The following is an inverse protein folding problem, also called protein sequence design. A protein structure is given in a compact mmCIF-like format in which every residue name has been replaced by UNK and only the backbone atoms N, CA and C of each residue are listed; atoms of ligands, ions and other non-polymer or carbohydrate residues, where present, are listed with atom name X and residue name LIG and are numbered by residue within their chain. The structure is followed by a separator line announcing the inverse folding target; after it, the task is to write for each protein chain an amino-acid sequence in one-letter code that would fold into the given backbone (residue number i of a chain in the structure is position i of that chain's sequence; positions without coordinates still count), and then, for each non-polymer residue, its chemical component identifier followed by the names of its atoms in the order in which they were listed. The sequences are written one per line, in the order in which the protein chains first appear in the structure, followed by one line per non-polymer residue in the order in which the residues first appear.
data_IF_098803448211
#
_entry.id   IF_098803448211
#
_cell.length_a   1.000
_cell.length_b   1.000
_cell.length_c   1.000
_cell.angle_alpha   90.00
_cell.angle_beta   90.00
_cell.angle_gamma   90.00
#
_symmetry.space_group_name_H-M   'P 1'
#
loop_
_entity.id
_entity.type
_entity.pdbx_description
1 polymer ?
#
# COMPACT_ATOMS: atom_id res chain seq x y z
N UNK A 1 7.36 6.09 -26.70
CA UNK A 1 5.76 6.45 -26.37
C UNK A 1 6.23 5.13 -25.26
N UNK A 2 6.34 4.95 -24.41
CA UNK A 2 5.85 3.86 -23.41
C UNK A 2 4.30 4.02 -22.99
N UNK A 3 3.26 3.21 -23.42
CA UNK A 3 2.14 3.36 -22.68
C UNK A 3 2.11 2.42 -21.21
N UNK A 4 2.71 3.40 -20.34
CA UNK A 4 2.57 3.10 -18.79
C UNK A 4 0.63 2.78 -18.75
N UNK A 5 0.23 1.24 -18.90
CA UNK A 5 -0.69 0.78 -18.65
C UNK A 5 -0.43 0.96 -17.01
N UNK A 6 -1.59 1.74 -16.19
CA UNK A 6 -1.44 1.40 -14.97
C UNK A 6 -3.24 0.34 -14.78
N UNK A 7 -2.70 -0.73 -14.20
CA UNK A 7 -3.61 -1.55 -12.61
C UNK A 7 -4.41 -1.05 -11.89
N UNK A 8 -4.87 -0.27 -12.15
CA UNK A 8 -6.03 0.69 -10.55
C UNK A 8 -6.61 -0.31 -10.19
N UNK A 9 -6.28 -1.40 -9.10
CA UNK A 9 -7.26 -1.72 -8.63
C UNK A 9 -8.10 -0.94 -7.59
N UNK A 10 -9.38 -0.20 -7.94
CA UNK A 10 -9.99 0.60 -7.53
C UNK A 10 -9.97 -0.52 -5.98
N UNK A 11 -9.48 -0.23 -4.71
CA UNK A 11 -9.33 -0.47 -3.02
C UNK A 11 -10.83 -0.43 -2.94
N UNK A 12 -11.63 0.30 -3.41
CA UNK A 12 -13.07 -0.09 -3.02
C UNK A 12 -14.18 -0.90 -2.91
N UNK A 13 -13.44 -2.36 -3.38
CA UNK A 13 -13.84 -3.41 -3.55
C UNK A 13 -13.55 -4.43 -3.46
N UNK A 14 -12.24 -4.93 -2.34
CA UNK A 14 -11.51 -6.01 -1.86
C UNK A 14 -11.73 -6.17 -0.47
N UNK A 15 -12.78 -5.94 0.57
CA UNK A 15 -12.82 -6.79 1.34
C UNK A 15 -14.16 -6.79 1.62
N UNK A 16 -14.61 -8.44 1.90
CA UNK A 16 -14.99 -8.91 2.78
C UNK A 16 -14.97 -11.23 2.77
N UNK A 17 -14.67 -11.47 4.01
CA UNK A 17 -15.07 -13.10 4.45
C UNK A 17 -14.81 -12.34 5.42
N UNK A 18 -15.95 -13.09 6.38
CA UNK A 18 -16.71 -13.08 7.91
C UNK A 18 -15.83 -13.56 8.78
N UNK A 19 -16.01 -12.58 9.97
CA UNK A 19 -16.31 -13.68 11.33
C UNK A 19 -17.21 -12.33 12.72
N UNK A 20 -18.39 -12.71 12.95
CA UNK A 20 -19.01 -12.60 13.81
C UNK A 20 -19.13 -11.56 14.16
N UNK A 21 -20.42 -11.13 14.49
CA UNK A 21 -21.40 -9.75 15.00
C UNK A 21 -21.05 -8.70 16.18
N UNK A 22 -21.57 -7.35 15.63
CA UNK A 22 -22.64 -6.73 15.11
C UNK A 22 -22.75 -4.81 15.55
N UNK A 23 -23.29 -4.32 14.63
CA UNK A 23 -23.55 -3.13 14.51
C UNK A 23 -23.90 -2.87 13.38
N UNK A 24 -24.78 -2.41 12.79
CA UNK A 24 -25.29 -2.34 11.37
C UNK A 24 -24.70 -0.90 10.18
N UNK A 25 -24.65 -1.15 9.90
CA UNK A 25 -24.77 0.10 8.30
C UNK A 25 -25.31 -0.46 7.22
N UNK A 26 -26.20 -0.49 6.22
CA UNK A 26 -26.60 -1.38 5.48
C UNK A 26 -26.16 -1.55 4.03
N UNK A 27 -25.78 -2.66 3.94
CA UNK A 27 -25.26 -3.20 2.33
C UNK A 27 -26.19 -3.03 1.21
N UNK A 28 -25.16 -2.29 0.38
CA UNK A 28 -25.81 -2.41 -0.81
C UNK A 28 -25.15 -3.11 -1.97
N UNK A 29 -25.85 -3.91 -2.90
CA UNK A 29 -24.89 -5.01 -3.34
C UNK A 29 -24.28 -4.35 -4.67
N UNK A 30 -22.89 -3.99 -5.25
CA UNK A 30 -22.42 -3.74 -5.97
C UNK A 30 -21.49 -5.30 -6.88
N UNK A 31 -21.94 -5.46 -8.32
CA UNK A 31 -21.28 -6.40 -8.88
C UNK A 31 -20.07 -5.44 -9.55
N UNK A 32 -18.57 -6.02 -9.07
CA UNK A 32 -17.46 -5.50 -9.90
C UNK A 32 -16.88 -5.60 -11.07
N UNK A 33 -16.81 -4.56 -11.60
CA UNK A 33 -16.36 -4.31 -12.94
C UNK A 33 -15.10 -4.15 -13.19
N UNK A 34 -13.76 -4.39 -13.34
CA UNK A 34 -12.39 -3.55 -13.55
C UNK A 34 -12.52 -2.51 -14.44
N UNK A 35 -11.46 -1.13 -13.85
CA UNK A 35 -11.66 -0.39 -14.78
C UNK A 35 -9.84 -0.18 -14.96
N UNK A 36 -9.34 0.17 -15.88
CA UNK A 36 -8.09 0.26 -16.57
C UNK A 36 -7.73 1.78 -15.96
N UNK A 37 -7.57 2.66 -15.40
CA UNK A 37 -7.55 4.31 -15.47
C UNK A 37 -6.21 4.65 -15.96
N UNK A 38 -6.77 4.48 -17.48
CA UNK A 38 -5.38 5.43 -18.06
C UNK A 38 -4.68 7.12 -18.22
N UNK A 39 -5.55 7.81 -17.09
CA UNK A 39 -5.72 8.96 -16.87
C UNK A 39 -4.67 9.82 -15.65
N UNK A 40 -3.67 10.43 -16.01
CA UNK A 40 -2.58 10.61 -14.83
C UNK A 40 -4.27 12.14 -14.61
N UNK A 41 -4.38 11.66 -13.07
CA UNK A 41 -4.92 12.82 -12.32
C UNK A 41 -4.94 14.17 -12.68
N UNK A 42 -5.56 15.43 -12.57
CA UNK A 42 -5.35 16.23 -13.05
C UNK A 42 -4.75 17.39 -11.91
N UNK A 43 -4.01 18.27 -11.75
CA UNK A 43 -3.20 19.05 -10.51
C UNK A 43 -3.93 19.25 -9.72
N UNK A 44 -5.29 19.81 -9.86
CA UNK A 44 -6.27 20.24 -8.74
C UNK A 44 -6.67 18.98 -8.07
N UNK A 45 -7.17 17.91 -8.89
CA UNK A 45 -7.29 16.82 -7.99
C UNK A 45 -5.88 16.27 -7.10
N UNK A 46 -4.95 16.07 -7.66
CA UNK A 46 -3.41 16.06 -6.95
C UNK A 46 -3.43 16.88 -5.94
N UNK A 47 -3.53 18.04 -5.90
CA UNK A 47 -3.59 19.44 -5.11
C UNK A 47 -4.26 18.49 -3.68
N UNK A 48 -5.99 18.72 -4.02
CA UNK A 48 -7.07 18.19 -3.27
C UNK A 48 -6.66 16.97 -2.30
N UNK A 49 -6.22 16.58 -3.11
CA UNK A 49 -6.17 14.60 -2.62
C UNK A 49 -4.79 15.12 -1.39
N UNK A 50 -4.03 15.62 -1.36
CA UNK A 50 -3.15 15.74 -0.62
C UNK A 50 -3.38 16.78 0.39
N UNK A 51 -3.70 17.85 0.62
CA UNK A 51 -4.87 18.62 1.52
C UNK A 51 -5.54 17.54 2.49
N UNK A 52 -6.40 16.87 2.04
CA UNK A 52 -7.68 15.88 2.35
C UNK A 52 -6.61 14.56 2.91
N UNK A 53 -5.40 14.22 2.43
CA UNK A 53 -4.45 13.45 3.58
C UNK A 53 -3.63 14.19 5.06
N UNK A 54 -3.44 15.20 4.28
CA UNK A 54 -2.89 16.48 5.39
C UNK A 54 -3.87 16.50 6.89
N UNK A 55 -5.55 16.92 6.66
CA UNK A 55 -6.08 17.05 7.42
C UNK A 55 -6.43 15.51 8.19
N UNK A 56 -6.26 14.77 7.29
CA UNK A 56 -6.48 13.59 7.88
C UNK A 56 -5.52 12.86 8.75
N UNK A 57 -4.13 13.32 8.39
CA UNK A 57 -3.39 12.90 9.43
C UNK A 57 -2.94 14.07 10.76
N UNK A 58 -3.67 15.15 10.66
CA UNK A 58 -3.92 15.77 11.43
C UNK A 58 -5.00 15.47 12.66
N UNK A 59 -5.80 15.09 11.98
CA UNK A 59 -7.08 14.42 12.84
C UNK A 59 -6.90 13.40 13.62
N UNK A 60 -6.20 12.43 12.93
CA UNK A 60 -5.44 11.31 13.52
C UNK A 60 -4.20 11.42 14.43
N UNK A 61 -3.40 12.59 14.92
CA UNK A 61 -2.37 12.76 15.25
C UNK A 61 -1.06 11.86 15.08
N UNK A 62 -1.21 11.62 13.69
CA UNK A 62 -0.09 11.23 12.52
C UNK A 62 0.49 12.16 12.02
N UNK A 63 2.04 11.73 11.82
CA UNK A 63 3.09 12.59 11.14
C UNK A 63 3.49 11.46 9.95
N UNK A 64 3.78 11.93 8.69
CA UNK A 64 4.98 11.19 7.91
C UNK A 64 6.26 11.08 8.10
N UNK A 65 6.84 9.76 8.11
CA UNK A 65 8.47 10.23 7.81
C UNK A 65 8.05 9.92 6.12
N UNK A 66 8.84 10.71 5.23
CA UNK A 66 8.88 11.06 3.91
C UNK A 66 9.85 9.77 3.84
N UNK A 67 9.11 8.72 2.47
CA UNK A 67 10.16 8.32 1.80
C UNK A 67 9.83 8.59 0.28
N UNK A 68 11.25 7.73 0.16
CA UNK A 68 11.75 8.14 -1.64
C UNK A 68 10.50 8.12 -2.25
N UNK A 69 10.34 8.75 -3.53
CA UNK A 69 9.36 8.57 -4.53
C UNK A 69 9.67 7.78 -5.65
N UNK A 70 10.30 6.76 -5.78
CA UNK A 70 10.36 5.74 -6.38
C UNK A 70 9.55 4.50 -6.57
N UNK A 71 9.61 3.97 -7.24
CA UNK A 71 8.93 2.24 -7.68
C UNK A 71 9.14 1.50 -6.44
N UNK A 72 10.07 1.68 -5.24
CA UNK A 72 10.14 1.02 -3.74
C UNK A 72 9.27 1.45 -3.05
N UNK A 73 8.34 3.04 -3.01
CA UNK A 73 7.69 3.53 -1.61
C UNK A 73 7.36 2.44 -1.20
N UNK A 74 6.24 1.40 -1.72
CA UNK A 74 5.10 0.85 -0.66
C UNK A 74 5.96 -0.06 -0.13
N UNK A 75 7.21 -0.72 -0.77
CA UNK A 75 8.39 -1.71 0.31
C UNK A 75 9.35 -0.83 1.22
N UNK A 76 9.47 -0.04 0.91
CA UNK A 76 10.22 1.32 1.57
C UNK A 76 9.32 1.19 2.69
N UNK A 77 8.22 1.78 3.04
CA UNK A 77 7.27 2.51 3.90
C UNK A 77 6.45 0.87 4.39
N UNK A 78 6.91 0.02 3.76
CA UNK A 78 6.81 -1.56 5.33
C UNK A 78 7.82 -2.13 5.77
N UNK A 79 9.00 -1.09 4.62
CA UNK A 79 10.70 -1.97 5.92
C UNK A 79 10.61 -0.75 7.10
N UNK A 80 10.33 0.12 6.76
CA UNK A 80 10.57 1.11 7.64
C UNK A 80 9.82 0.92 9.24
N UNK A 81 7.80 0.62 8.97
CA UNK A 81 7.44 0.28 10.01
C UNK A 81 7.81 -1.19 10.59
N UNK A 82 8.31 -2.31 9.21
CA UNK A 82 8.91 -3.78 9.77
C UNK A 82 10.25 -3.33 10.86
N UNK A 83 11.50 -2.68 10.56
CA UNK A 83 12.78 -2.70 11.02
C UNK A 83 13.42 -1.13 10.93
N UNK A 84 12.08 -0.48 11.14
CA UNK A 84 12.75 1.58 11.78
C UNK A 84 13.95 1.57 10.33
N UNK A 85 13.98 0.82 9.39
CA UNK A 85 14.90 1.12 7.86
C UNK A 85 14.39 1.12 7.00
N UNK A 86 14.05 2.40 5.93
CA UNK A 86 13.47 1.50 4.58
C UNK A 86 14.56 0.93 3.98
N UNK A 87 15.82 1.07 3.91
CA UNK A 87 16.55 0.23 2.73
C UNK A 87 16.34 -1.24 3.36
N UNK A 88 16.14 -1.65 4.20
CA UNK A 88 15.59 -3.19 4.13
C UNK A 88 14.71 -3.21 3.02
N UNK A 89 14.11 -2.25 2.14
CA UNK A 89 12.69 -2.35 1.01
C UNK A 89 13.38 -3.60 0.24
N UNK A 90 14.38 -4.27 -0.06
CA UNK A 90 14.96 -4.74 -1.27
C UNK A 90 14.39 -6.81 -0.42
N UNK A 91 14.96 -6.71 0.78
CA UNK A 91 14.64 -7.45 1.75
C UNK A 91 13.41 -7.76 1.71
N UNK A 92 12.24 -6.84 2.02
CA UNK A 92 11.05 -6.95 2.45
C UNK A 92 10.45 -7.51 0.84
N UNK A 93 10.14 -6.77 -0.08
CA UNK A 93 10.06 -7.61 -1.58
C UNK A 93 10.59 -8.57 -1.66
N UNK A 94 11.56 -9.22 -1.50
CA UNK A 94 12.02 -11.03 -1.42
C UNK A 94 10.93 -11.54 -0.76
N UNK A 95 10.78 -11.17 0.26
CA UNK A 95 9.77 -11.74 1.30
C UNK A 95 8.20 -12.12 0.85
N UNK A 96 7.71 -11.02 0.61
CA UNK A 96 6.20 -10.68 -0.12
C UNK A 96 6.40 -11.76 -1.34
N UNK A 97 7.42 -11.40 -1.91
CA UNK A 97 7.36 -12.07 -3.45
C UNK A 97 7.55 -13.72 -2.77
N UNK A 98 8.77 -14.03 -2.37
CA UNK A 98 8.23 -15.52 -1.57
C UNK A 98 6.72 -15.98 -1.24
N UNK A 99 6.22 -15.07 -0.29
CA UNK A 99 4.72 -15.41 -0.02
C UNK A 99 3.60 -16.06 -0.90
N UNK A 100 3.87 -14.30 -1.96
CA UNK A 100 2.93 -14.19 -2.87
C UNK A 100 3.40 -16.07 -3.98
N UNK A 101 4.79 -16.38 -3.81
CA UNK A 101 5.04 -17.65 -4.89
C UNK A 101 4.36 -18.76 -4.21
N UNK A 102 4.66 -19.01 -2.57
CA UNK A 102 4.40 -20.01 -2.00
C UNK A 102 2.87 -20.79 -1.79
N UNK A 103 2.21 -19.37 -1.37
CA UNK A 103 1.07 -19.10 -1.17
C UNK A 103 0.05 -19.10 -2.47
N UNK A 104 0.16 -19.33 -3.80
CA UNK A 104 -0.21 -18.98 -5.29
C UNK A 104 -1.65 -19.09 -5.78
N UNK A 105 -2.14 -20.46 -4.54
CA UNK A 105 -3.69 -20.50 -5.00
C UNK A 105 -4.43 -19.41 -3.97
N UNK A 106 -3.99 -18.35 -3.06
CA UNK A 106 -4.31 -17.49 -2.12
C UNK A 106 -4.69 -15.87 -2.61
N UNK A 107 -3.48 -15.75 -3.98
CA UNK A 107 -3.33 -14.88 -4.53
C UNK A 107 -3.73 -14.85 -6.13
N UNK A 108 -4.01 -15.69 -7.32
CA UNK A 108 -3.75 -15.90 -8.06
C UNK A 108 -5.12 -15.64 -9.39
N UNK A 109 -6.12 -15.66 -8.44
CA UNK A 109 -6.97 -15.61 -8.85
C UNK A 109 -7.49 -14.04 -9.07
N UNK A 110 -6.96 -12.88 -8.39
CA UNK A 110 -7.00 -11.70 -8.34
C UNK A 110 -6.04 -11.18 -9.07
N UNK A 111 -4.60 -11.45 -9.86
CA UNK A 111 -4.25 -11.36 -11.03
C UNK A 111 -4.56 -11.74 -12.34
N UNK A 112 -5.04 -10.44 -12.76
CA UNK A 112 -5.66 -10.41 -14.23
C UNK A 112 -4.78 -10.98 -15.30
N UNK A 113 -3.49 -11.25 -15.21
CA UNK A 113 -2.14 -12.09 -15.98
C UNK A 113 -2.34 -13.24 -15.69
N UNK A 114 -1.18 -13.73 -16.50
CA UNK A 114 -0.35 -14.74 -15.77
C UNK A 114 0.33 -14.78 -14.84
N UNK A 115 0.10 -15.44 -13.79
CA UNK A 115 0.84 -15.35 -12.32
C UNK A 115 2.37 -15.47 -12.75
N UNK A 116 2.97 -16.34 -13.68
CA UNK A 116 4.53 -16.13 -13.18
C UNK A 116 4.78 -15.28 -14.11
N UNK A 117 3.98 -14.36 -14.88
CA UNK A 117 5.16 -13.02 -15.51
C UNK A 117 4.51 -12.25 -14.34
N UNK A 118 3.22 -11.92 -13.72
CA UNK A 118 3.24 -10.97 -12.29
C UNK A 118 4.16 -11.06 -11.47
N UNK A 119 4.39 -12.64 -11.09
CA UNK A 119 5.60 -13.13 -9.76
C UNK A 119 7.14 -12.21 -10.83
N UNK A 120 7.24 -12.40 -11.86
CA UNK A 120 8.44 -11.89 -12.52
C UNK A 120 8.16 -10.03 -12.39
N UNK A 121 7.47 -9.31 -13.02
CA UNK A 121 7.65 -8.21 -12.98
C UNK A 121 7.70 -7.59 -11.47
N UNK A 122 6.90 -8.05 -10.31
CA UNK A 122 7.33 -7.89 -8.46
C UNK A 122 8.38 -8.27 -8.27
N UNK A 123 9.26 -8.92 -8.89
CA UNK A 123 10.82 -9.23 -8.25
C UNK A 123 11.68 -8.44 -8.76
N UNK A 124 11.27 -7.08 -9.54
CA UNK A 124 12.23 -5.99 -10.29
C UNK A 124 12.03 -5.32 -9.25
N UNK A 125 13.45 -4.46 -8.92
CA UNK A 125 13.66 -3.28 -8.30
C UNK A 125 12.47 -1.89 -8.96
N UNK A 126 12.25 -1.54 -8.25
CA UNK A 126 11.34 0.14 -8.71
C UNK A 126 9.72 -0.53 -9.38
N UNK A 127 9.58 -1.83 -9.64
CA UNK A 127 8.13 -2.35 -10.30
C UNK A 127 7.61 -1.92 -9.07
N UNK A 128 5.92 -1.33 -9.25
CA UNK A 128 5.25 -0.50 -8.02
C UNK A 128 4.51 -1.79 -7.59
N UNK A 129 4.46 -1.76 -6.22
CA UNK A 129 3.55 -2.25 -5.36
C UNK A 129 1.97 -2.23 -5.50
N UNK A 130 1.31 -3.18 -5.48
CA UNK A 130 -0.35 -3.48 -5.44
C UNK A 130 -1.35 -3.95 -3.99
N UNK A 131 -2.01 -4.18 -4.03
CA UNK A 131 -3.07 -4.67 -2.61
C UNK A 131 -2.63 -6.19 -2.58
N UNK A 132 -2.38 -6.73 -3.72
CA UNK A 132 -1.67 -8.22 -3.35
C UNK A 132 -0.45 -8.11 -2.44
N UNK A 133 0.80 -7.40 -2.63
CA UNK A 133 1.79 -6.92 -2.22
C UNK A 133 1.36 -6.69 -0.44
N UNK A 134 0.76 -6.08 -0.39
CA UNK A 134 0.65 -5.44 0.94
C UNK A 134 -0.36 -6.66 1.55
N UNK A 135 -1.34 -7.45 0.89
CA UNK A 135 -2.02 -8.45 1.56
C UNK A 135 -0.69 -9.98 1.33
N UNK A 136 -0.10 -10.00 1.11
CA UNK A 136 1.16 -11.35 0.90
C UNK A 136 2.21 -10.53 2.27
N UNK A 137 2.36 -8.74 2.53
CA UNK A 137 2.97 -8.80 3.46
C UNK A 137 2.91 -8.57 4.68
N UNK A 138 1.38 -8.59 4.61
CA UNK A 138 0.31 -8.45 6.01
C UNK A 138 0.52 -10.26 6.86
N UNK A 139 0.11 -11.26 5.95
CA UNK A 139 0.20 -12.78 5.91
C UNK A 139 1.67 -13.27 6.34
N UNK A 140 2.99 -12.46 5.34
CA UNK A 140 4.33 -12.76 5.67
C UNK A 140 5.09 -12.57 6.67
N UNK A 141 4.52 -11.22 7.91
CA UNK A 141 5.42 -10.55 8.64
C UNK A 141 4.05 -10.55 10.03
N UNK A 142 3.10 -11.42 9.68
CA UNK A 142 1.52 -11.88 11.06
C UNK A 142 1.17 -10.18 11.64
N UNK A 143 1.17 -9.16 10.41
CA UNK A 143 1.42 -7.50 10.86
C UNK A 143 -0.43 -7.22 10.05
N UNK A 144 -1.05 -6.26 11.16
CA UNK A 144 -2.23 -5.94 10.15
C UNK A 144 -1.60 -4.95 9.63
N UNK A 145 -1.97 -4.26 8.47
CA UNK A 145 -1.63 -2.58 7.82
C UNK A 145 -2.53 -1.75 7.68
N UNK A 146 -2.43 -0.57 8.57
CA UNK A 146 -3.75 0.28 8.72
C UNK A 146 -3.27 1.70 7.24
N UNK A 147 -3.82 1.52 6.78
CA UNK A 147 -3.56 2.40 5.95
C UNK A 147 -4.84 3.78 5.60
N UNK A 148 -4.31 4.91 6.20
CA UNK A 148 -4.90 6.13 5.66
C UNK A 148 -4.77 6.82 4.14
N UNK A 149 -6.03 6.81 3.25
CA UNK A 149 -5.50 7.38 1.99
C UNK A 149 -6.00 8.68 1.93
N UNK A 150 -5.50 8.82 0.51
CA UNK A 150 -6.23 10.47 -0.02
C UNK A 150 -7.41 10.31 -0.79
N UNK A 151 -8.04 8.85 -0.76
CA UNK A 151 -9.16 8.72 -1.29
C UNK A 151 -10.71 9.42 -0.73
N UNK A 152 -11.38 10.17 -1.42
CA UNK A 152 -12.67 11.16 -0.91
C UNK A 152 -13.53 9.91 -0.30
N UNK A 153 -13.59 9.11 -0.45
CA UNK A 153 -15.24 8.26 0.12
C UNK A 153 -13.98 6.98 1.15
N UNK A 154 -13.03 6.73 0.86
CA UNK A 154 -12.25 5.48 1.66
C UNK A 154 -11.14 6.28 2.43
N UNK A 155 -11.37 6.83 3.43
CA UNK A 155 -10.65 7.42 4.55
C UNK A 155 -9.26 6.51 5.19
N UNK A 156 -9.76 5.51 5.18
CA UNK A 156 -8.96 3.87 6.30
C UNK A 156 -9.40 3.24 5.69
N UNK A 157 -8.24 2.45 5.56
CA UNK A 157 -8.13 0.40 5.22
C UNK A 157 -7.22 0.35 6.00
N UNK A 158 -8.00 -0.83 6.52
CA UNK A 158 -7.32 -2.05 7.39
C UNK A 158 -6.82 -3.39 6.00
N UNK A 159 -5.54 -3.81 6.25
CA UNK A 159 -5.45 -5.30 5.58
C UNK A 159 -4.61 -6.24 6.65
N UNK A 160 -5.69 -7.35 7.30
CA UNK A 160 -5.41 -8.03 8.07
C UNK A 160 -4.73 -9.47 7.85
N UNK A 161 -4.18 -10.18 8.32
CA UNK A 161 -3.25 -10.93 7.47
C UNK A 161 -4.59 -12.39 7.94
N UNK A 162 -4.41 -12.79 6.70
CA UNK A 162 -5.58 -14.19 6.10
C UNK A 162 -5.90 -15.51 7.29
N UNK A 163 -5.27 -15.56 7.95
CA UNK A 163 -5.47 -16.35 9.62
C UNK A 163 -6.18 -15.39 10.83
N UNK A 164 -6.21 -13.98 10.39
CA UNK A 164 -6.77 -13.54 11.55
C UNK A 164 -5.62 -13.32 12.77
N UNK A 165 -4.50 -13.48 12.82
CA UNK A 165 -3.33 -13.45 13.78
C UNK A 165 -2.28 -13.16 13.55
N UNK A 166 -2.14 -11.48 14.22
CA UNK A 166 -1.08 -10.96 14.38
C UNK A 166 -0.75 -10.50 15.64
N UNK A 167 0.88 -9.76 15.52
CA UNK A 167 1.48 -9.62 16.87
C UNK A 167 1.96 -7.96 16.73
N UNK A 168 1.30 -6.94 15.66
CA UNK A 168 1.88 -5.72 14.98
C UNK A 168 0.79 -5.14 14.27
N UNK A 169 0.82 -3.74 13.96
CA UNK A 169 0.23 -2.67 13.35
C UNK A 169 1.43 -2.12 12.88
N UNK A 170 1.56 -1.72 11.39
CA UNK A 170 2.29 -1.40 10.01
C UNK A 170 1.05 0.20 9.96
N UNK A 171 1.39 1.23 10.35
CA UNK A 171 0.83 2.30 9.67
C UNK A 171 1.40 3.19 8.54
N UNK A 172 0.65 3.20 7.41
CA UNK A 172 1.45 3.89 6.14
C UNK A 172 0.06 5.22 5.70
N UNK A 173 0.59 5.74 4.93
CA UNK A 173 -0.44 6.55 4.35
C UNK A 173 -0.31 6.50 2.50
N UNK A 174 -1.22 6.78 2.01
CA UNK A 174 -0.80 6.52 0.24
C UNK A 174 -1.87 7.47 0.16
N UNK A 175 -0.85 8.29 -0.60
CA UNK A 175 -1.61 9.45 -1.57
C UNK A 175 -2.14 8.63 -2.99
N UNK A 176 -3.23 8.40 -3.22
CA UNK A 176 -3.78 7.69 -4.18
C UNK A 176 -3.21 8.05 -5.39
N UNK A 177 -2.85 6.92 -5.54
CA UNK A 177 -2.26 6.89 -7.60
C UNK A 177 -0.65 7.18 -7.48
N UNK A 178 0.21 7.98 -6.11
CA UNK A 178 1.16 8.60 -6.44
C UNK A 178 2.08 7.94 -5.52
N UNK A 179 1.71 7.58 -4.09
CA UNK A 179 2.99 7.20 -3.13
C UNK A 179 2.28 6.46 -1.81
N UNK A 180 3.51 6.12 -1.31
CA UNK A 180 3.30 5.47 -0.13
C UNK A 180 4.42 6.09 0.86
N UNK A 181 4.00 6.23 2.21
CA UNK A 181 4.70 7.11 3.57
C UNK A 181 4.64 6.16 4.64
N UNK A 182 5.68 6.03 5.62
CA UNK A 182 5.54 5.51 6.64
C UNK A 182 5.01 6.24 7.54
N UNK A 183 3.89 5.89 8.89
CA UNK A 183 3.42 7.02 9.59
C UNK A 183 3.61 6.66 11.06
N UNK A 184 4.00 7.49 12.05
CA UNK A 184 4.54 7.84 13.39
C UNK A 184 3.12 8.22 13.96
N UNK A 185 2.97 7.99 15.31
CA UNK A 185 2.48 9.47 16.22
C UNK A 185 3.17 10.64 15.93
N UNK A 186 2.21 11.89 16.07
CA UNK A 186 2.84 13.13 16.00
C UNK A 186 4.01 13.48 17.19
N UNK A 187 5.19 13.64 16.73
CA UNK A 187 6.45 13.58 17.56
C UNK A 187 7.26 12.46 17.33
N UNK A 188 6.52 11.56 17.07
CA UNK A 188 7.89 10.11 17.20
C UNK A 188 8.30 9.94 15.76
N UNK A 189 8.36 10.93 14.67
CA UNK A 189 8.72 10.62 13.56
C UNK A 189 10.78 10.39 13.55
N UNK A 190 11.41 9.35 13.32
CA UNK A 190 12.88 9.63 13.63
C UNK A 190 13.36 10.54 13.13
N UNK A 191 14.35 11.30 13.70
CA UNK A 191 15.34 12.38 13.03
C UNK A 191 16.39 11.82 11.96
N UNK A 192 15.64 11.34 10.72
CA UNK A 192 16.97 10.62 9.97
C UNK A 192 17.77 12.03 8.95
N UNK A 193 18.95 11.99 9.15
CA UNK A 193 19.72 12.98 7.91
C UNK A 193 19.08 12.83 7.20
N UNK A 194 19.20 13.22 6.57
CA UNK A 194 18.98 12.93 4.72
C UNK A 194 20.40 13.08 4.04
N UNK A 195 20.94 11.28 3.54
CA UNK A 195 21.91 11.67 2.77
C UNK A 195 21.98 12.68 1.61
N UNK A 196 22.99 13.53 1.93
CA UNK A 196 22.95 14.49 0.78
C UNK A 196 23.42 13.34 -0.66
N UNK A 197 22.59 13.31 -1.56
CA UNK A 197 22.65 12.88 -2.86
C UNK A 197 23.79 13.27 -3.71
N UNK A 198 24.79 13.11 -3.92
CA UNK A 198 25.43 13.02 -5.02
C UNK A 198 24.57 13.12 -6.39
N UNK A 199 24.43 13.76 -6.90
CA UNK A 199 24.09 13.83 -8.52
C UNK A 199 25.21 14.10 -9.46
N UNK A 200 25.89 12.73 -9.97
CA UNK A 200 26.58 12.55 -11.21
C UNK A 200 25.66 12.90 -12.21
N UNK A 201 26.06 14.21 -12.99
CA UNK A 201 25.11 14.53 -14.08
C UNK A 201 25.74 13.45 -15.26
#
# INVERSE_FOLDING_TARGET
MNEFSFICFDLENLMFFSCGQSLLVPSLHWQHTPRVNGLIPDVDDATLDHERLLDRLSTYGLAELQIEGDGNCQFRALADQLFRNPDYHKHVRKQVVKQLKHHRNLYESYVPMNYKSYLKKMKRSGEWGDHLTLQAAADKYAAKICLLTSFRETCFIEIVPRDNSYSRELWLSFWSEVHYNSLYASGDVPSRRPRKKHWLF
#
